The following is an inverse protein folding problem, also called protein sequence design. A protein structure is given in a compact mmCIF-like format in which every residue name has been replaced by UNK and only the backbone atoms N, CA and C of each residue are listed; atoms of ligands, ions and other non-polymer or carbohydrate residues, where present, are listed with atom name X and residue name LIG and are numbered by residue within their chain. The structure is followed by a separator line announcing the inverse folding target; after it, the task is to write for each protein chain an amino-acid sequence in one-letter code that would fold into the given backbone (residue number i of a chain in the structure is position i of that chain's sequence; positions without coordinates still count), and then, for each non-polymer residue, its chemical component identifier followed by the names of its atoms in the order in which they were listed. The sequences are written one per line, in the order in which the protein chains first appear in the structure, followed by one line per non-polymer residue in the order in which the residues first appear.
data_IF_908390109344
#
_entry.id   IF_908390109344
#
_cell.length_a   1.000
_cell.length_b   1.000
_cell.length_c   1.000
_cell.angle_alpha   90.00
_cell.angle_beta   90.00
_cell.angle_gamma   90.00
#
_symmetry.space_group_name_H-M   'P 1'
#
loop_
_entity.id
_entity.type
_entity.pdbx_description
1 polymer ?
#
# COMPACT_ATOMS: atom_id res chain seq x y z
N UNK A 1 10.94 -0.70 20.37
CA UNK A 1 10.05 0.29 20.41
C UNK A 1 8.68 -0.28 19.28
N UNK A 2 7.83 0.50 20.04
CA UNK A 2 6.89 -0.29 19.99
C UNK A 2 5.96 0.50 18.71
N UNK A 3 5.42 -0.51 17.75
CA UNK A 3 4.39 0.36 16.61
C UNK A 3 3.86 0.77 17.23
N UNK A 4 3.40 1.49 16.64
CA UNK A 4 2.26 2.73 16.72
C UNK A 4 1.14 2.48 15.65
N UNK A 5 1.35 1.23 14.63
CA UNK A 5 0.26 0.99 13.76
C UNK A 5 -0.06 -0.09 14.30
N UNK A 6 -1.30 -0.77 13.86
CA UNK A 6 -2.02 -2.30 14.33
C UNK A 6 -2.58 -2.56 13.61
N UNK A 7 -2.27 -2.58 12.23
CA UNK A 7 -3.29 -3.00 11.15
C UNK A 7 -1.73 -2.84 9.76
N UNK A 8 -1.60 -3.98 9.25
CA UNK A 8 -0.62 -3.84 8.26
C UNK A 8 -0.91 -2.73 7.16
N UNK A 9 -0.09 -1.67 7.48
CA UNK A 9 0.08 -0.30 6.99
C UNK A 9 1.33 -0.15 6.07
N UNK A 10 1.04 0.67 4.97
CA UNK A 10 1.83 1.21 3.78
C UNK A 10 2.28 2.71 3.85
N UNK A 11 2.97 3.52 4.34
CA UNK A 11 3.59 5.14 4.32
C UNK A 11 4.38 5.03 3.25
N UNK A 12 4.38 6.20 2.83
CA UNK A 12 4.81 7.35 1.74
C UNK A 12 4.20 6.46 0.26
N UNK A 13 3.20 5.68 0.21
CA UNK A 13 3.08 4.86 -1.00
C UNK A 13 2.46 5.05 -2.21
N UNK A 14 2.53 4.36 -2.94
CA UNK A 14 1.81 4.66 -4.69
C UNK A 14 1.42 3.35 -4.94
N UNK A 15 0.55 3.55 -5.93
CA UNK A 15 0.42 2.56 -7.02
C UNK A 15 1.17 2.59 -8.58
N UNK A 16 1.61 1.77 -9.06
CA UNK A 16 2.70 1.51 -9.72
C UNK A 16 1.95 0.46 -10.73
N UNK A 17 2.41 0.71 -12.10
CA UNK A 17 2.39 -0.61 -13.24
C UNK A 17 3.13 -1.04 -13.02
N UNK A 18 3.11 -2.40 -13.67
CA UNK A 18 4.53 -3.67 -13.50
C UNK A 18 4.11 -4.81 -14.56
N UNK A 19 4.80 -4.86 -15.68
CA UNK A 19 4.13 -5.91 -16.70
C UNK A 19 4.85 -7.32 -16.02
N UNK A 20 4.02 -8.12 -16.00
CA UNK A 20 4.56 -9.47 -15.79
C UNK A 20 3.36 -10.28 -16.62
N UNK A 21 4.41 -11.59 -17.22
CA UNK A 21 3.91 -12.21 -18.48
C UNK A 21 2.89 -11.41 -19.53
N UNK A 22 3.16 -10.54 -20.03
CA UNK A 22 2.78 -9.67 -21.07
C UNK A 22 1.38 -9.11 -20.25
N UNK A 23 1.29 -8.94 -19.07
CA UNK A 23 0.13 -8.71 -18.95
C UNK A 23 0.84 -7.13 -17.96
N UNK A 24 -0.17 -6.48 -17.94
CA UNK A 24 -0.14 -5.45 -16.80
C UNK A 24 -0.72 -5.24 -15.45
N UNK A 25 0.07 -5.16 -14.68
CA UNK A 25 -0.25 -5.67 -12.86
C UNK A 25 -0.34 -4.26 -11.94
N UNK A 26 -0.57 -4.25 -11.32
CA UNK A 26 -0.41 -2.88 -10.16
C UNK A 26 -0.05 -3.56 -8.69
N UNK A 27 1.43 -3.02 -8.67
CA UNK A 27 1.85 -3.35 -7.64
C UNK A 27 1.29 -1.81 -6.38
N UNK A 28 1.35 -1.79 -4.94
CA UNK A 28 1.93 -1.02 -4.13
C UNK A 28 3.36 -0.85 -3.61
N UNK A 29 3.47 0.24 -3.71
CA UNK A 29 4.74 0.44 -3.18
C UNK A 29 5.23 1.31 -1.91
N UNK A 30 5.64 1.18 -1.20
CA UNK A 30 6.01 2.02 0.07
C UNK A 30 6.79 1.41 1.46
N UNK A 31 6.84 1.99 2.25
CA UNK A 31 7.00 1.82 3.82
C UNK A 31 6.15 1.13 4.47
N UNK A 32 6.41 -0.12 4.97
CA UNK A 32 5.67 -1.35 5.72
C UNK A 32 5.63 -1.35 7.13
N UNK A 33 4.74 -1.37 7.67
CA UNK A 33 4.57 -0.99 9.34
C UNK A 33 3.38 -2.15 9.43
N UNK A 34 3.74 -3.26 10.00
CA UNK A 34 2.78 -4.02 11.40
C UNK A 34 2.65 -5.48 9.97
N UNK A 35 3.61 -5.80 9.49
CA UNK A 35 3.69 -6.83 8.41
C UNK A 35 4.67 -7.83 9.48
N UNK A 36 4.22 -8.96 9.04
CA UNK A 36 4.02 -10.50 9.51
C UNK A 36 6.06 -10.46 9.80
N UNK A 37 6.19 -10.01 8.20
CA UNK A 37 7.36 -10.36 7.89
C UNK A 37 8.24 -9.90 7.74
N UNK A 38 7.86 -8.36 7.48
CA UNK A 38 9.05 -7.30 7.01
C UNK A 38 9.08 -6.26 7.80
N UNK A 39 10.31 -6.33 8.15
CA UNK A 39 10.48 -5.09 9.50
C UNK A 39 9.94 -3.76 9.43
N UNK A 40 9.00 -3.08 10.39
CA UNK A 40 8.79 -1.44 10.28
C UNK A 40 9.88 -0.68 9.23
N UNK A 41 9.63 0.16 8.78
CA UNK A 41 10.08 0.92 7.96
C UNK A 41 10.61 0.49 6.72
N UNK A 42 10.72 -0.50 6.55
CA UNK A 42 11.46 -0.92 5.01
C UNK A 42 10.61 -0.89 3.91
N UNK A 43 11.43 -0.22 3.22
CA UNK A 43 10.69 0.16 1.29
C UNK A 43 10.97 -0.89 0.57
N UNK A 44 9.52 -1.39 0.46
CA UNK A 44 9.31 -2.45 -0.63
C UNK A 44 7.86 -1.95 -1.94
N UNK A 45 7.32 -3.67 -2.25
CA UNK A 45 6.22 -3.07 -2.59
C UNK A 45 5.34 -4.65 -2.18
N UNK A 46 4.21 -4.74 -2.93
CA UNK A 46 3.11 -5.82 -2.28
C UNK A 46 3.09 -6.70 -3.41
N UNK A 47 2.40 -7.63 -3.14
CA UNK A 47 1.97 -8.53 -4.30
C UNK A 47 1.00 -8.05 -5.47
N UNK A 48 0.51 -8.64 -6.39
CA UNK A 48 -0.51 -7.73 -6.98
C UNK A 48 -1.31 -7.67 -6.28
N UNK A 49 -1.71 -6.56 -6.44
CA UNK A 49 -3.19 -5.71 -6.29
C UNK A 49 -4.57 -6.39 -6.98
N UNK A 50 -5.49 -6.75 -6.08
CA UNK A 50 -6.59 -7.40 -6.84
C UNK A 50 -8.15 -6.30 -6.03
N UNK A 51 -7.66 -5.58 -5.48
CA UNK A 51 -8.54 -4.14 -5.67
C UNK A 51 -8.41 -3.23 -4.32
N UNK A 52 -8.99 -2.01 -4.59
CA UNK A 52 -8.76 -0.94 -3.85
C UNK A 52 -9.85 -0.39 -3.18
N UNK A 53 -10.26 -0.15 -2.13
CA UNK A 53 -11.69 0.34 -1.72
C UNK A 53 -11.00 1.78 -0.78
N UNK A 54 -12.14 2.45 -1.07
CA UNK A 54 -11.92 3.88 0.08
C UNK A 54 -12.61 3.45 0.87
N UNK A 55 -11.63 3.75 2.33
CA UNK A 55 -12.65 4.43 3.88
C UNK A 55 -12.60 5.61 3.80
N UNK A 56 -14.09 6.36 4.22
CA UNK A 56 -13.87 7.66 4.07
C UNK A 56 -13.75 8.56 5.28
N UNK A 57 -14.40 7.19 6.48
CA UNK A 57 -13.76 7.59 7.85
C UNK A 57 -12.85 7.67 8.04
N UNK A 58 -12.02 6.13 7.92
CA UNK A 58 -10.65 6.24 8.21
C UNK A 58 -9.33 7.19 7.21
N UNK A 59 -10.27 7.53 6.44
CA UNK A 59 -9.03 8.59 5.49
C UNK A 59 -8.45 7.55 4.85
N UNK A 60 -8.42 6.50 4.58
CA UNK A 60 -7.59 5.12 3.72
C UNK A 60 -7.77 4.60 2.81
N UNK A 61 -6.98 4.36 1.84
CA UNK A 61 -7.61 3.57 0.76
C UNK A 61 -7.12 2.02 1.67
N UNK A 62 -8.09 0.90 1.23
CA UNK A 62 -7.57 -0.24 1.67
C UNK A 62 -7.36 -1.18 0.61
N UNK A 63 -6.31 -1.65 0.50
CA UNK A 63 -5.71 -2.04 -0.94
C UNK A 63 -5.09 -4.08 -0.45
N UNK A 64 -6.12 -4.32 -0.93
CA UNK A 64 -6.53 -6.28 -0.72
C UNK A 64 -5.72 -6.32 -2.40
N UNK A 65 -4.29 -7.75 -1.82
CA UNK A 65 -3.54 -8.23 -2.24
C UNK A 65 -4.26 -10.06 -2.23
N UNK A 66 -3.51 -10.93 -2.49
CA UNK A 66 -3.66 -12.21 -2.33
C UNK A 66 -4.01 -12.51 -0.95
N UNK A 67 -3.29 -12.06 -0.05
CA UNK A 67 -3.21 -12.63 1.38
C UNK A 67 -3.19 -11.94 2.26
N UNK A 68 -3.30 -10.38 2.04
CA UNK A 68 -2.61 -9.43 3.30
C UNK A 68 -4.04 -8.06 2.74
N UNK A 69 -4.37 -7.61 3.36
CA UNK A 69 -4.98 -6.38 3.10
C UNK A 69 -4.18 -5.11 3.82
N UNK A 70 -4.02 -4.02 3.37
CA UNK A 70 -3.10 -2.89 3.65
C UNK A 70 -3.95 -2.09 3.79
N UNK A 71 -4.04 -0.92 4.40
CA UNK A 71 -4.11 0.26 5.31
C UNK A 71 -3.34 0.94 4.59
N UNK A 72 -3.70 1.83 4.15
CA UNK A 72 -2.65 3.23 3.19
C UNK A 72 -3.32 5.04 2.93
N UNK A 73 -3.05 6.15 4.12
CA UNK A 73 -3.46 6.88 4.71
C UNK A 73 -3.54 7.40 3.36
N UNK A 74 -4.78 8.48 2.91
CA UNK A 74 -4.56 9.37 2.41
C UNK A 74 -2.93 10.30 2.55
N UNK A 75 -2.99 10.98 4.01
CA UNK A 75 -1.69 11.66 4.42
C UNK A 75 -0.90 11.17 3.91
N UNK A 76 -0.28 9.97 3.48
CA UNK A 76 1.03 9.65 3.34
C UNK A 76 1.00 9.07 1.55
N UNK A 77 -0.02 9.43 0.99
CA UNK A 77 0.05 8.95 -0.58
C UNK A 77 1.74 9.47 -0.97
N UNK A 78 2.10 8.80 -1.97
CA UNK A 78 3.30 9.78 -2.63
C UNK A 78 3.08 10.25 -3.91
N UNK A 79 2.90 11.30 -4.68
CA UNK A 79 2.63 11.83 -5.74
C UNK A 79 3.40 12.04 -6.51
N UNK A 80 4.41 11.51 -6.78
CA UNK A 80 5.54 11.51 -7.71
C UNK A 80 5.46 10.53 -8.19
N UNK A 81 4.19 9.38 -8.47
CA UNK A 81 4.37 8.56 -9.29
C UNK A 81 2.66 8.21 -9.42
N UNK A 82 1.91 9.56 -10.13
CA UNK A 82 0.32 9.05 -9.27
C UNK A 82 -0.32 8.41 -10.13
N UNK A 83 -0.44 6.78 -10.13
CA UNK A 83 -1.56 6.03 -10.60
C UNK A 83 -2.73 6.46 -10.27
N UNK A 84 -2.91 7.13 -8.51
CA UNK A 84 -4.05 7.20 -8.19
C UNK A 84 -3.69 8.42 -7.55
N UNK A 85 -5.02 9.72 -7.33
CA UNK A 85 -4.52 10.71 -6.83
C UNK A 85 -5.02 10.49 -5.31
N UNK A 86 -4.03 11.21 -4.38
CA UNK A 86 -4.60 10.99 -3.01
C UNK A 86 -5.35 12.29 -2.47
N UNK A 87 -5.96 12.82 -2.60
CA UNK A 87 -6.23 13.96 -1.83
C UNK A 87 -7.27 14.11 -1.04
#
# INVERSE_FOLDING_TARGET
MENQYKRNTLRHWYLGEYAWNDEKVILAYGQFYNHPRIANGMNGHTSIVQSVTINHEEKEFEIQTKNTLYHCSFDSCFFERPMLHCN
#
